data_IF_211290878867
#
_entry.id   IF_211290878867
#
_cell.length_a   1.000
_cell.length_b   1.000
_cell.length_c   1.000
_cell.angle_alpha   90.00
_cell.angle_beta   90.00
_cell.angle_gamma   90.00
#
_symmetry.space_group_name_H-M   'P 1'
#
loop_
_entity.id
_entity.type
_entity.pdbx_description
1 polymer ?
#
# COMPACT_ATOMS: atom_id res chain seq x y z
N UNK A 1 56.13 -21.73 -42.29
CA UNK A 1 55.36 -20.85 -41.62
C UNK A 1 53.44 -20.70 -41.34
N UNK A 2 52.70 -20.90 -40.45
CA UNK A 2 51.48 -21.27 -40.48
C UNK A 2 51.05 -20.24 -39.55
N UNK A 3 50.11 -19.12 -40.27
CA UNK A 3 49.49 -18.07 -39.21
C UNK A 3 47.95 -18.72 -38.88
N UNK A 4 48.26 -19.28 -37.50
CA UNK A 4 46.88 -19.06 -36.69
C UNK A 4 46.31 -17.20 -36.40
N UNK A 5 45.24 -17.51 -37.38
CA UNK A 5 44.09 -16.02 -36.65
C UNK A 5 43.31 -16.81 -35.76
N UNK A 6 43.20 -15.77 -34.59
CA UNK A 6 42.57 -16.25 -33.68
C UNK A 6 40.90 -15.00 -33.50
N UNK A 7 40.22 -15.84 -33.63
CA UNK A 7 39.07 -14.96 -33.74
C UNK A 7 38.58 -14.81 -32.36
N UNK A 8 39.05 -13.50 -32.11
CA UNK A 8 38.25 -13.04 -31.20
C UNK A 8 36.56 -13.28 -30.88
N UNK A 9 35.48 -13.76 -30.75
CA UNK A 9 34.60 -13.45 -30.45
C UNK A 9 33.78 -12.73 -29.38
N UNK A 10 33.87 -11.45 -29.36
CA UNK A 10 32.81 -10.57 -28.30
C UNK A 10 31.64 -10.48 -28.22
N UNK A 11 30.88 -11.73 -27.32
CA UNK A 11 29.71 -11.65 -26.56
C UNK A 11 29.46 -10.36 -25.90
N UNK A 12 28.63 -9.90 -26.92
CA UNK A 12 27.89 -8.28 -26.91
C UNK A 12 26.44 -9.22 -25.73
N UNK A 13 26.55 -8.96 -23.98
CA UNK A 13 26.11 -9.30 -22.92
C UNK A 13 25.12 -8.01 -23.58
N UNK A 14 23.69 -8.16 -23.88
CA UNK A 14 22.75 -7.43 -23.70
C UNK A 14 22.05 -7.55 -22.40
N UNK A 15 22.79 -6.40 -21.66
CA UNK A 15 21.71 -6.02 -20.41
C UNK A 15 20.37 -5.55 -20.92
N UNK A 16 19.42 -6.60 -20.59
CA UNK A 16 17.74 -6.28 -20.91
C UNK A 16 18.18 -5.07 -20.00
N UNK A 17 17.22 -3.93 -20.76
CA UNK A 17 16.78 -2.52 -20.42
C UNK A 17 15.40 -2.92 -19.55
N UNK A 18 15.63 -2.74 -18.42
CA UNK A 18 14.45 -3.42 -17.69
C UNK A 18 13.42 -2.05 -17.92
N UNK A 19 12.40 -2.10 -19.08
CA UNK A 19 11.44 -1.80 -19.23
C UNK A 19 11.19 -0.60 -17.99
N UNK A 20 10.71 0.56 -18.25
CA UNK A 20 10.12 1.18 -17.25
C UNK A 20 8.63 0.89 -17.44
N UNK A 21 8.18 1.18 -15.85
CA UNK A 21 6.39 0.67 -15.89
C UNK A 21 5.92 1.81 -16.90
N UNK A 22 4.78 1.28 -17.56
CA UNK A 22 3.64 2.36 -18.50
C UNK A 22 2.74 3.30 -16.70
N UNK A 23 3.31 4.81 -17.48
CA UNK A 23 2.11 5.86 -16.61
C UNK A 23 1.14 5.52 -16.63
N UNK A 24 -0.17 4.97 -16.13
CA UNK A 24 -1.37 4.74 -16.23
C UNK A 24 -2.40 5.73 -15.71
N UNK A 25 -2.39 6.75 -14.74
CA UNK A 25 -2.64 7.86 -14.17
C UNK A 25 -1.84 8.47 -13.82
N UNK A 26 -2.27 10.34 -13.98
CA UNK A 26 -1.34 11.18 -12.97
C UNK A 26 -2.38 11.72 -11.58
N UNK A 27 -1.81 12.21 -10.85
CA UNK A 27 -3.55 12.56 -9.81
C UNK A 27 -1.91 12.93 -8.43
N UNK A 28 -2.93 13.80 -7.62
CA UNK A 28 -2.70 14.40 -6.52
C UNK A 28 -2.24 13.81 -5.51
N UNK A 29 -0.79 13.25 -5.08
CA UNK A 29 -0.83 12.75 -4.25
C UNK A 29 -1.49 10.87 -4.34
N UNK A 30 -1.40 10.03 -5.41
CA UNK A 30 -1.88 8.61 -5.39
C UNK A 30 -1.31 7.90 -4.01
N UNK A 31 -2.19 8.06 -3.07
CA UNK A 31 -2.05 7.25 -1.76
C UNK A 31 -2.73 5.36 -1.58
N UNK A 32 -3.85 5.66 -1.91
CA UNK A 32 -4.14 4.30 -1.94
C UNK A 32 -4.72 3.36 -3.13
N UNK A 33 -5.09 2.21 -3.90
CA UNK A 33 -5.06 1.89 -4.98
C UNK A 33 -5.97 0.50 -4.04
N UNK A 34 -7.16 0.48 -5.24
CA UNK A 34 -8.02 -0.71 -4.98
C UNK A 34 -8.46 -1.52 -6.12
N UNK A 35 -8.70 -2.75 -6.62
CA UNK A 35 -8.98 -3.18 -7.93
C UNK A 35 -10.47 -3.77 -7.17
N UNK A 36 -11.36 -3.20 -7.87
CA UNK A 36 -12.71 -3.86 -7.47
C UNK A 36 -13.68 -3.47 -8.60
N UNK A 37 -14.08 -4.73 -8.55
CA UNK A 37 -15.78 -4.74 -10.21
C UNK A 37 -14.90 -4.05 -11.22
N UNK A 38 -14.11 -4.70 -11.74
CA UNK A 38 -13.53 -4.77 -13.14
C UNK A 38 -12.50 -3.09 -13.23
N UNK A 39 -12.41 -2.34 -11.93
CA UNK A 39 -12.25 -1.29 -11.97
C UNK A 39 -10.71 -0.99 -10.60
N UNK A 40 -9.94 0.27 -11.40
CA UNK A 40 -8.70 0.52 -10.88
C UNK A 40 -9.40 1.64 -9.74
N UNK A 41 -9.48 1.92 -8.59
CA UNK A 41 -9.65 2.64 -7.65
C UNK A 41 -8.39 3.69 -7.60
N UNK A 42 -8.64 4.84 -7.11
CA UNK A 42 -7.21 5.43 -6.40
C UNK A 42 -7.75 6.68 -5.99
N UNK A 43 -6.96 6.93 -4.35
CA UNK A 43 -7.49 7.98 -3.44
C UNK A 43 -6.43 8.95 -4.16
N UNK A 44 -6.44 10.28 -4.12
CA UNK A 44 -5.34 11.35 -3.89
C UNK A 44 -5.94 12.20 -3.07
N UNK A 45 -4.84 11.90 -2.26
CA UNK A 45 -4.88 12.65 -1.35
C UNK A 45 -4.82 13.99 -1.08
N UNK A 46 -3.79 14.88 -1.85
CA UNK A 46 -4.08 16.08 -2.46
C UNK A 46 -4.86 17.13 -3.15
N UNK A 47 -6.02 15.98 -3.41
CA UNK A 47 -6.97 16.89 -4.23
C UNK A 47 -8.40 15.93 -3.28
N UNK A 48 -7.93 15.95 -2.16
CA UNK A 48 -8.87 15.46 -1.25
C UNK A 48 -10.20 14.29 -2.01
N UNK A 49 -9.86 13.53 -2.98
CA UNK A 49 -11.05 12.71 -4.15
C UNK A 49 -10.20 10.89 -4.33
N UNK A 50 -11.52 9.99 -4.36
CA UNK A 50 -10.88 9.18 -5.12
C UNK A 50 -11.23 9.24 -6.98
N UNK A 51 -10.87 8.74 -7.53
CA UNK A 51 -10.60 8.19 -8.80
C UNK A 51 -10.40 7.21 -9.16
N UNK A 52 -11.47 6.60 -10.20
CA UNK A 52 -11.56 5.81 -10.90
C UNK A 52 -10.18 5.88 -12.56
N UNK A 53 -9.21 4.94 -12.56
CA UNK A 53 -8.83 4.80 -13.83
C UNK A 53 -9.94 4.28 -15.49
N UNK A 54 -9.84 5.22 -16.02
CA UNK A 54 -10.57 4.55 -17.26
C UNK A 54 -9.18 4.71 -18.55
N UNK A 55 -9.86 3.83 -19.53
CA UNK A 55 -9.41 3.57 -20.84
C UNK A 55 -8.86 5.38 -21.55
N UNK A 56 -9.79 6.50 -21.50
CA UNK A 56 -10.32 7.40 -22.42
C UNK A 56 -9.00 8.80 -20.67
N UNK A 57 -8.39 8.19 -19.32
CA UNK A 57 -8.05 8.85 -18.66
C UNK A 57 -8.41 8.28 -17.15
N UNK A 58 -9.00 9.58 -16.12
CA UNK A 58 -9.57 9.46 -14.69
C UNK A 58 -10.82 10.32 -14.59
N UNK A 59 -11.54 9.29 -13.87
CA UNK A 59 -12.91 9.56 -13.84
C UNK A 59 -12.65 10.12 -11.93
N UNK A 60 -13.73 10.87 -11.59
CA UNK A 60 -13.79 11.29 -10.14
C UNK A 60 -15.03 10.46 -9.74
N UNK A 61 -15.12 9.95 -8.56
CA UNK A 61 -15.61 8.88 -7.88
C UNK A 61 -16.43 9.12 -6.95
N UNK A 62 -15.80 10.07 -5.81
CA UNK A 62 -16.02 10.75 -5.15
C UNK A 62 -15.20 11.41 -4.16
N UNK A 63 -15.41 12.52 -3.91
CA UNK A 63 -14.83 13.95 -3.07
C UNK A 63 -15.54 14.75 -2.10
N UNK A 64 -14.85 14.57 -0.84
CA UNK A 64 -14.78 15.23 0.45
C UNK A 64 -13.73 16.19 0.81
N UNK A 65 -13.94 17.61 0.67
CA UNK A 65 -13.02 18.95 0.84
C UNK A 65 -12.50 18.29 2.40
N UNK A 66 -11.20 18.59 2.56
CA UNK A 66 -10.87 18.10 4.13
C UNK A 66 -10.70 16.63 3.93
N UNK A 67 -10.70 15.69 3.47
CA UNK A 67 -10.74 14.48 3.82
C UNK A 67 -9.03 14.04 3.55
N UNK A 68 -8.40 14.54 2.80
CA UNK A 68 -7.16 14.12 2.45
C UNK A 68 -6.98 12.02 1.96
N UNK A 69 -8.14 11.68 1.23
CA UNK A 69 -8.33 9.99 1.45
C UNK A 69 -7.07 9.23 1.48
N UNK A 70 -7.01 8.36 1.77
CA UNK A 70 -5.37 7.78 1.63
C UNK A 70 -5.39 6.14 1.83
N UNK A 71 -6.94 5.68 1.88
CA UNK A 71 -7.18 4.45 1.44
C UNK A 71 -8.39 4.12 1.11
N UNK A 72 -9.14 3.07 0.49
CA UNK A 72 -10.06 2.40 -0.18
C UNK A 72 -10.00 1.17 0.18
N UNK A 73 -11.01 0.22 0.85
CA UNK A 73 -11.22 -0.86 0.89
C UNK A 73 -12.61 -1.22 0.75
N UNK A 74 -12.61 -2.62 0.02
CA UNK A 74 -14.19 -2.76 0.31
C UNK A 74 -14.42 -3.26 1.71
N UNK A 75 -15.87 -3.02 1.67
CA UNK A 75 -17.05 -2.36 2.78
C UNK A 75 -18.25 -2.99 2.82
N UNK A 76 -19.04 -3.50 3.56
CA UNK A 76 -20.62 -3.69 4.00
C UNK A 76 -20.67 -4.45 2.45
N UNK A 77 -22.36 -4.79 1.97
CA UNK A 77 -22.52 -5.56 0.91
C UNK A 77 -21.84 -5.54 -0.24
N UNK A 78 -21.18 -4.30 -0.75
CA UNK A 78 -21.26 -4.22 -1.46
C UNK A 78 -19.84 -2.46 -1.80
N UNK A 79 -20.06 -1.97 -0.56
CA UNK A 79 -19.50 -0.36 -0.66
C UNK A 79 -17.98 -0.46 -0.63
N UNK A 80 -17.69 0.54 -0.30
CA UNK A 80 -16.39 0.70 -0.34
C UNK A 80 -16.19 1.71 1.32
N UNK A 81 -15.06 1.80 2.46
CA UNK A 81 -14.74 2.39 3.43
C UNK A 81 -13.46 2.98 2.84
N UNK A 82 -13.33 4.63 3.03
CA UNK A 82 -12.57 5.57 2.62
C UNK A 82 -12.02 6.00 4.16
N UNK A 83 -10.23 5.97 3.92
CA UNK A 83 -9.83 6.30 5.06
C UNK A 83 -9.73 8.25 4.59
N UNK A 84 -10.32 9.09 5.77
CA UNK A 84 -9.55 10.86 5.76
C UNK A 84 -8.60 10.93 6.84
N UNK A 85 -7.49 10.64 6.12
CA UNK A 85 -6.15 11.07 7.20
C UNK A 85 -6.64 12.55 7.77
N UNK A 86 -6.85 13.93 6.80
CA UNK A 86 -6.56 14.86 7.15
C UNK A 86 -7.80 15.64 8.06
N UNK A 87 -9.40 14.11 7.65
CA UNK A 87 -10.31 14.41 8.30
C UNK A 87 -10.81 14.18 9.10
N UNK A 88 -9.54 13.07 9.96
CA UNK A 88 -9.48 12.47 11.10
C UNK A 88 -11.04 11.59 11.11
N UNK A 89 -11.02 10.81 10.26
CA UNK A 89 -12.37 9.78 10.15
C UNK A 89 -11.79 8.60 9.13
N UNK A 90 -12.90 7.64 9.22
CA UNK A 90 -13.20 6.79 7.84
C UNK A 90 -14.54 7.16 7.77
N UNK A 91 -15.02 6.69 6.35
CA UNK A 91 -16.29 7.52 6.15
C UNK A 91 -16.88 6.07 4.90
N UNK A 92 -18.01 5.87 4.84
CA UNK A 92 -18.59 4.35 4.39
C UNK A 92 -18.91 5.05 3.02
N UNK A 93 -18.79 4.51 1.87
CA UNK A 93 -19.11 4.69 0.70
C UNK A 93 -20.51 3.33 0.15
N UNK A 94 -21.60 3.78 -0.35
CA UNK A 94 -22.39 2.79 -1.26
C UNK A 94 -21.41 2.46 -2.67
N UNK A 95 -21.91 1.67 -3.20
CA UNK A 95 -21.37 1.38 -4.72
C UNK A 95 -21.29 2.63 -5.44
N UNK A 96 -22.27 3.20 -5.74
CA UNK A 96 -22.48 4.58 -6.45
C UNK A 96 -21.39 5.76 -5.73
N UNK A 97 -20.51 5.62 -4.61
CA UNK A 97 -19.59 6.49 -4.35
C UNK A 97 -20.76 8.07 -3.43
N UNK A 98 -21.91 6.99 -2.94
CA UNK A 98 -22.62 8.26 -1.99
C UNK A 98 -22.16 7.62 -0.75
N UNK A 99 -21.85 9.18 0.14
CA UNK A 99 -21.21 8.65 1.40
C UNK A 99 -22.35 8.44 2.24
N UNK A 100 -22.05 7.58 3.31
CA UNK A 100 -23.14 7.06 4.70
C UNK A 100 -22.49 7.44 6.26
N UNK A 101 -22.44 6.48 6.61
CA UNK A 101 -21.61 6.54 8.20
C UNK A 101 -19.83 7.13 8.34
N UNK A 102 -19.53 7.91 8.94
CA UNK A 102 -18.78 8.01 9.43
C UNK A 102 -18.35 8.16 10.77
N UNK A 103 -17.08 7.60 10.89
CA UNK A 103 -16.40 7.00 12.07
C UNK A 103 -15.00 7.64 12.61
N UNK A 104 -15.49 8.29 13.77
CA UNK A 104 -14.85 9.62 13.99
C UNK A 104 -13.82 9.24 15.92
N UNK A 105 -14.57 7.99 16.38
CA UNK A 105 -14.78 7.99 17.34
C UNK A 105 -13.69 6.15 17.67
N UNK A 106 -12.97 5.93 18.77
CA UNK A 106 -12.41 5.07 18.40
C UNK A 106 -12.69 4.15 19.91
N UNK A 107 -12.26 2.93 20.36
CA UNK A 107 -12.41 2.22 21.76
C UNK A 107 -12.03 3.06 22.37
N UNK A 108 -12.44 2.59 23.82
CA UNK A 108 -12.13 3.37 25.07
C UNK A 108 -12.20 5.43 25.20
N UNK A 109 -13.02 5.89 24.04
CA UNK A 109 -13.60 7.29 24.39
C UNK A 109 -12.25 8.03 23.56
N UNK A 110 -11.49 7.19 22.90
CA UNK A 110 -10.73 8.41 22.10
C UNK A 110 -11.30 8.34 20.39
N UNK A 111 -10.70 9.85 19.82
CA UNK A 111 -10.71 10.02 18.80
C UNK A 111 -9.55 9.11 17.65
N UNK A 112 -9.94 8.65 16.81
CA UNK A 112 -9.05 8.90 15.74
C UNK A 112 -8.15 9.56 15.08
N UNK A 113 -6.76 9.25 14.76
CA UNK A 113 -6.00 10.51 14.63
C UNK A 113 -5.98 10.68 13.45
N UNK A 114 -5.03 9.70 12.74
CA UNK A 114 -4.20 9.80 11.45
C UNK A 114 -4.41 8.26 10.73
N UNK A 115 -5.83 8.21 10.28
CA UNK A 115 -6.36 6.71 9.72
C UNK A 115 -5.57 6.81 8.38
N UNK A 116 -4.93 5.87 8.26
CA UNK A 116 -4.07 5.80 6.62
C UNK A 116 -4.31 4.49 5.75
N UNK A 117 -3.86 3.18 6.15
CA UNK A 117 -4.25 2.52 5.29
C UNK A 117 -5.31 1.35 5.58
N UNK A 118 -6.30 0.83 4.48
CA UNK A 118 -7.26 -0.34 4.84
C UNK A 118 -7.53 -1.45 3.83
N UNK A 119 -7.57 -2.70 4.98
CA UNK A 119 -8.35 -3.88 3.97
C UNK A 119 -9.21 -4.40 4.69
N UNK A 120 -10.09 -4.47 3.10
CA UNK A 120 -11.49 -5.44 3.75
C UNK A 120 -11.13 -7.38 4.68
N UNK A 121 -11.91 -7.45 5.31
CA UNK A 121 -11.71 -8.73 6.11
C UNK A 121 -12.48 -9.79 5.45
N UNK A 122 -12.85 -9.55 4.17
CA UNK A 122 -13.74 -10.98 3.27
C UNK A 122 -14.98 -10.85 4.07
N UNK A 123 -15.36 -10.24 4.91
CA UNK A 123 -16.53 -11.04 5.49
C UNK A 123 -17.98 -9.30 5.81
N UNK A 124 -17.12 -8.35 5.03
CA UNK A 124 -18.30 -7.15 4.91
C UNK A 124 -17.32 -6.15 5.89
N UNK A 125 -16.55 -6.47 6.86
CA UNK A 125 -15.86 -5.09 7.47
C UNK A 125 -14.33 -5.07 7.14
N UNK A 126 -13.45 -4.39 7.83
CA UNK A 126 -12.35 -4.32 7.33
C UNK A 126 -11.33 -3.68 8.58
N UNK A 127 -9.91 -3.74 8.10
CA UNK A 127 -9.30 -3.49 9.21
C UNK A 127 -8.48 -2.17 8.76
N UNK A 128 -8.36 -1.03 9.31
CA UNK A 128 -7.35 0.06 9.12
C UNK A 128 -6.46 0.83 10.05
N UNK A 129 -5.51 1.18 9.58
CA UNK A 129 -4.31 1.63 10.01
C UNK A 129 -5.17 2.86 11.17
N UNK A 130 -4.18 3.46 11.91
CA UNK A 130 -4.64 4.79 12.70
C UNK A 130 -2.72 5.10 13.28
N UNK A 131 -2.65 6.13 12.31
CA UNK A 131 -0.78 5.90 12.34
C UNK A 131 -0.09 6.23 13.40
N UNK A 132 -0.49 7.25 13.82
CA UNK A 132 0.05 8.46 15.38
C UNK A 132 0.97 9.28 14.49
N UNK A 133 1.47 9.98 14.95
CA UNK A 133 3.01 10.56 14.44
C UNK A 133 3.84 10.14 13.75
N UNK A 134 4.15 11.07 12.47
CA UNK A 134 5.17 10.52 11.59
C UNK A 134 6.22 11.34 11.91
N UNK A 135 6.62 11.06 12.48
CA UNK A 135 8.33 11.20 13.57
C UNK A 135 9.31 10.11 13.75
N UNK A 136 10.53 9.78 13.63
CA UNK A 136 11.36 8.83 14.03
C UNK A 136 11.47 8.89 15.51
N UNK A 137 11.31 10.40 15.94
CA UNK A 137 11.70 10.61 17.67
C UNK A 137 10.14 10.04 18.23
N UNK A 138 8.94 10.08 17.42
CA UNK A 138 7.96 9.88 17.88
C UNK A 138 7.69 8.59 19.03
N UNK A 139 6.82 8.44 19.97
CA UNK A 139 6.36 7.26 20.74
C UNK A 139 5.58 6.50 19.56
N UNK A 140 5.32 5.08 19.88
CA UNK A 140 4.92 4.26 19.20
C UNK A 140 3.65 4.44 19.81
N UNK A 141 2.25 5.00 18.65
CA UNK A 141 1.47 5.36 19.13
C UNK A 141 0.19 4.49 18.35
N UNK A 142 0.77 4.02 17.45
CA UNK A 142 0.11 3.76 16.17
C UNK A 142 -0.67 2.40 16.59
N UNK A 143 -1.67 2.11 15.54
CA UNK A 143 -3.00 1.19 15.83
C UNK A 143 -3.19 0.60 15.03
N UNK A 144 -4.02 -0.51 15.02
CA UNK A 144 -4.73 -1.08 13.84
C UNK A 144 -6.24 -1.62 14.47
N UNK A 145 -7.37 -0.98 13.94
CA UNK A 145 -8.52 -0.97 14.36
C UNK A 145 -9.44 -2.46 13.21
N UNK A 146 -10.36 -2.85 14.05
CA UNK A 146 -11.39 -3.94 12.70
C UNK A 146 -12.81 -3.36 12.76
N UNK A 147 -13.24 -2.62 11.96
CA UNK A 147 -14.56 -2.45 12.07
C UNK A 147 -15.58 -2.97 11.26
N UNK A 148 -16.20 -3.61 12.21
CA UNK A 148 -17.60 -4.64 11.34
C UNK A 148 -18.37 -3.83 10.36
N UNK A 149 -19.01 -4.29 9.32
CA UNK A 149 -20.33 -3.72 8.74
C UNK A 149 -21.24 -2.95 9.29
N UNK A 150 -21.71 -3.76 10.81
CA UNK A 150 -22.70 -3.18 11.58
C UNK A 150 -22.09 -1.94 11.79
N UNK A 151 -20.96 -1.42 11.99
CA UNK A 151 -20.35 -0.21 12.84
C UNK A 151 -19.50 -0.77 13.72
N UNK A 152 -18.79 -1.79 14.54
CA UNK A 152 -18.57 -2.04 15.62
C UNK A 152 -17.29 -2.09 15.95
N UNK A 153 -16.54 -1.59 16.12
CA UNK A 153 -14.83 -1.26 16.00
C UNK A 153 -14.05 -1.62 16.84
N UNK A 154 -13.09 -2.89 17.26
CA UNK A 154 -12.18 -2.83 17.92
C UNK A 154 -10.64 -3.22 17.59
N UNK A 155 -9.94 -2.30 18.79
CA UNK A 155 -8.66 -2.41 19.00
C UNK A 155 -8.40 -3.74 18.54
N UNK A 156 -7.44 -4.09 17.70
CA UNK A 156 -6.81 -5.39 17.13
C UNK A 156 -5.13 -5.05 17.82
N UNK A 157 -4.71 -4.05 17.48
CA UNK A 157 -3.12 -4.23 18.21
C UNK A 157 -2.98 -2.36 18.04
N UNK A 158 -1.74 -1.98 18.96
CA UNK A 158 -1.59 -1.23 19.50
C UNK A 158 -0.18 -0.91 19.97
N UNK A 159 0.49 -0.25 19.84
CA UNK A 159 2.12 0.19 20.20
C UNK A 159 2.92 -0.11 18.63
N UNK A 160 2.91 0.81 17.78
CA UNK A 160 2.86 0.60 16.12
C UNK A 160 4.22 1.96 16.44
N UNK A 161 5.12 1.56 15.85
CA UNK A 161 5.74 2.81 15.72
C UNK A 161 5.58 3.05 13.95
N UNK A 162 4.47 3.99 13.95
CA UNK A 162 3.39 4.78 12.76
C UNK A 162 3.06 3.16 12.02
N UNK A 163 1.72 2.77 12.40
CA UNK A 163 0.94 1.96 11.27
C UNK A 163 0.52 2.39 10.44
N UNK A 164 0.99 1.87 9.01
CA UNK A 164 0.88 2.33 7.66
C UNK A 164 0.03 1.23 7.05
N UNK A 165 0.89 0.66 5.72
CA UNK A 165 0.00 -0.38 5.44
C UNK A 165 -0.92 -1.29 6.03
N UNK A 166 -1.46 -2.14 5.78
CA UNK A 166 -2.07 -3.36 6.22
C UNK A 166 -2.76 -4.09 5.07
N UNK A 167 -2.67 -5.60 5.39
CA UNK A 167 -3.08 -6.31 4.76
C UNK A 167 -3.67 -7.48 5.21
N UNK A 168 -4.89 -8.22 4.83
CA UNK A 168 -5.50 -9.31 5.32
C UNK A 168 -5.75 -10.80 4.79
N UNK A 169 -5.02 -11.60 5.06
CA UNK A 169 -5.09 -12.84 4.19
C UNK A 169 -6.47 -14.06 5.34
N UNK A 170 -6.96 -13.78 4.39
CA UNK A 170 -8.69 -14.44 5.26
C UNK A 170 -8.43 -15.94 5.61
N UNK A 171 -7.40 -16.87 4.56
CA UNK A 171 -7.14 -18.31 4.61
C UNK A 171 -6.45 -18.65 5.99
N UNK A 172 -5.45 -17.66 5.86
CA UNK A 172 -4.27 -17.91 7.36
C UNK A 172 -4.56 -17.19 8.48
N UNK A 173 -5.81 -16.18 8.08
CA UNK A 173 -6.06 -15.24 9.43
C UNK A 173 -4.74 -14.25 9.75
N UNK A 174 -4.03 -13.88 8.84
CA UNK A 174 -2.77 -13.29 9.30
C UNK A 174 -3.14 -12.23 8.58
N UNK A 175 -2.87 -10.61 9.84
CA UNK A 175 -2.82 -9.48 9.62
C UNK A 175 -1.63 -9.08 9.48
N UNK A 176 -1.18 -8.67 7.92
CA UNK A 176 0.54 -7.80 8.10
C UNK A 176 0.19 -6.38 8.18
N UNK A 177 0.85 -5.83 9.33
CA UNK A 177 1.30 -4.34 9.02
C UNK A 177 2.21 -4.04 8.59
N UNK A 178 2.14 -2.80 8.05
CA UNK A 178 3.73 -1.39 8.10
C UNK A 178 4.07 -1.25 8.99
N UNK A 179 4.75 -1.58 10.07
CA UNK A 179 5.51 -0.85 11.03
C UNK A 179 6.70 0.23 10.58
N UNK A 180 6.15 1.08 9.86
CA UNK A 180 6.72 2.09 9.19
C UNK A 180 8.27 2.65 9.46
N UNK A 181 8.63 3.36 10.67
CA UNK A 181 9.29 4.01 11.01
C UNK A 181 10.30 3.34 12.16
N UNK A 182 9.71 1.84 11.76
CA UNK A 182 10.70 0.98 12.37
C UNK A 182 11.21 -0.31 11.44
N UNK A 183 10.30 0.31 10.20
CA UNK A 183 11.70 -0.53 8.92
C UNK A 183 11.38 -1.65 8.79
N UNK A 184 9.72 -2.53 9.34
CA UNK A 184 9.84 -4.03 9.55
C UNK A 184 8.23 -4.49 8.65
N UNK A 185 7.91 -5.12 8.76
CA UNK A 185 6.72 -5.68 8.35
C UNK A 185 6.34 -6.45 9.39
N UNK A 186 5.33 -6.77 10.01
CA UNK A 186 4.52 -7.51 11.02
C UNK A 186 3.16 -8.22 10.95
N UNK A 187 3.49 -9.57 11.28
CA UNK A 187 2.52 -10.47 10.48
C UNK A 187 1.65 -11.00 12.10
N UNK A 188 0.55 -10.70 12.22
CA UNK A 188 -0.20 -11.14 13.24
C UNK A 188 -1.31 -12.12 13.19
N UNK A 189 -1.19 -12.69 13.69
CA UNK A 189 -2.09 -14.43 13.96
C UNK A 189 -3.29 -14.25 14.77
N UNK A 190 -4.20 -13.68 13.86
CA UNK A 190 -5.87 -13.45 14.33
C UNK A 190 -6.60 -14.92 14.74
N UNK A 191 -6.95 -14.95 16.42
CA UNK A 191 -8.24 -15.69 16.42
C UNK A 191 -9.50 -15.55 15.74
N UNK A 192 -10.68 -16.17 15.81
CA UNK A 192 -11.96 -15.85 15.26
C UNK A 192 -12.44 -14.51 15.94
N UNK A 193 -12.63 -14.43 16.76
CA UNK A 193 -12.78 -12.98 17.53
C UNK A 193 -11.91 -11.85 17.70
N UNK A 194 -10.86 -11.80 16.43
CA UNK A 194 -10.25 -10.76 15.53
C UNK A 194 -8.98 -10.82 16.49
N UNK A 195 -8.90 -11.62 17.80
CA UNK A 195 -7.52 -11.01 18.98
C UNK A 195 -6.46 -11.61 17.91
N UNK A 196 -5.07 -11.06 18.59
CA UNK A 196 -3.81 -11.49 18.07
C UNK A 196 -3.52 -12.40 19.10
N UNK A 197 -3.15 -13.25 18.90
CA UNK A 197 -2.50 -14.89 19.49
C UNK A 197 -1.35 -14.92 19.00
N UNK A 198 -0.49 -14.56 17.94
CA UNK A 198 1.06 -14.46 17.67
C UNK A 198 1.13 -13.20 16.66
N UNK A 199 2.71 -12.52 17.43
CA UNK A 199 3.45 -11.11 16.48
C UNK A 199 4.64 -12.01 15.89
N UNK A 200 4.73 -12.28 14.64
CA UNK A 200 6.40 -12.37 14.31
C UNK A 200 6.62 -10.63 13.28
N UNK A 201 7.94 -10.31 13.45
CA UNK A 201 8.49 -10.18 12.08
C UNK A 201 8.54 -10.43 11.01
N UNK A 202 7.57 -10.11 9.93
CA UNK A 202 7.36 -10.91 8.55
C UNK A 202 8.48 -10.35 8.03
N UNK A 203 9.48 -9.44 7.62
CA UNK A 203 10.68 -8.75 6.86
C UNK A 203 11.40 -7.56 7.65
N UNK A 204 12.03 -7.71 7.36
CA UNK A 204 12.79 -6.41 8.00
C UNK A 204 13.67 -5.51 6.94
N UNK A 205 13.54 -4.87 6.21
CA UNK A 205 14.03 -3.61 5.31
C UNK A 205 15.25 -3.21 5.73
N UNK A 206 15.81 -3.29 7.20
CA UNK A 206 17.19 -2.74 7.12
C UNK A 206 18.04 -3.79 6.18
N UNK A 207 17.36 -5.00 5.94
CA UNK A 207 18.73 -6.06 5.98
C UNK A 207 18.32 -5.83 4.40
N UNK A 208 17.48 -4.78 3.67
CA UNK A 208 17.56 -5.16 2.36
C UNK A 208 18.03 -3.71 1.71
N UNK A 209 18.65 -3.44 2.69
CA UNK A 209 19.03 -1.64 2.18
C UNK A 209 20.50 -1.58 1.09
N UNK A 210 20.76 -2.78 0.89
CA UNK A 210 22.00 -2.46 0.11
C UNK A 210 22.06 -1.18 -1.11
N UNK A 211 21.45 -0.40 -1.27
CA UNK A 211 21.68 0.88 -2.09
C UNK A 211 20.59 1.85 -2.01
N UNK A 212 20.98 2.91 -0.96
CA UNK A 212 19.42 3.86 -0.92
C UNK A 212 19.48 4.89 -2.20
N UNK A 213 18.34 4.46 -2.94
CA UNK A 213 18.25 5.49 -4.23
C UNK A 213 17.83 7.08 -3.97
N UNK A 214 17.14 7.85 -2.68
CA UNK A 214 16.87 8.47 -2.59
C UNK A 214 17.19 8.95 -1.06
N UNK A 215 17.73 8.37 0.22
CA UNK A 215 18.34 8.88 1.47
C UNK A 215 17.40 9.38 1.91
N UNK A 216 16.03 9.16 1.99
CA UNK A 216 14.78 9.95 2.88
C UNK A 216 15.07 9.20 4.46
N UNK A 217 15.11 10.50 5.16
CA UNK A 217 15.53 9.86 6.75
C UNK A 217 14.01 8.80 7.34
N UNK A 218 12.81 8.87 6.64
CA UNK A 218 11.85 8.34 7.10
C UNK A 218 11.29 7.53 6.21
N UNK A 219 12.13 6.96 5.70
CA UNK A 219 11.72 5.69 4.73
C UNK A 219 11.13 4.35 5.16
N UNK A 220 10.28 3.87 4.46
CA UNK A 220 10.16 2.85 5.31
C UNK A 220 8.80 1.56 4.44
N UNK A 221 8.43 0.92 4.75
CA UNK A 221 7.32 0.16 3.83
C UNK A 221 5.97 0.59 4.00
N UNK A 222 5.20 1.31 3.03
CA UNK A 222 3.96 1.92 3.23
C UNK A 222 2.97 0.94 2.94
N UNK A 223 2.19 0.71 1.57
CA UNK A 223 1.03 -0.13 1.50
C UNK A 223 0.92 -1.19 0.72
N UNK A 224 0.38 -1.96 1.13
CA UNK A 224 0.88 -3.76 1.12
C UNK A 224 -0.60 -4.47 0.08
N UNK A 225 -0.05 -5.28 -0.71
CA UNK A 225 -1.02 -6.10 -1.14
C UNK A 225 -0.67 -7.86 -1.38
N UNK A 226 -1.84 -8.37 -1.42
CA UNK A 226 -2.02 -10.09 -1.42
C UNK A 226 -2.22 -10.69 -2.28
N UNK A 227 -1.29 -11.52 -2.83
CA UNK A 227 -1.50 -12.50 -3.94
C UNK A 227 -1.43 -13.57 -3.89
N UNK A 228 -1.78 -14.63 -4.11
CA UNK A 228 -1.66 -16.30 -3.89
C UNK A 228 -0.22 -16.35 -3.79
N UNK A 229 0.20 -17.21 -2.31
CA UNK A 229 1.88 -17.44 -2.26
C UNK A 229 2.76 -15.53 -2.31
N UNK A 230 2.01 -14.61 -2.33
CA UNK A 230 3.35 -13.39 -2.04
C UNK A 230 2.24 -12.22 -1.58
N UNK A 231 3.42 -11.74 -0.73
CA UNK A 231 3.22 -10.55 -0.45
C UNK A 231 3.88 -9.27 -0.96
N UNK A 232 3.58 -8.02 -1.63
CA UNK A 232 3.81 -6.86 -2.38
C UNK A 232 3.76 -5.66 -1.39
N UNK A 233 4.70 -4.99 -1.45
CA UNK A 233 5.19 -3.86 -0.78
C UNK A 233 5.55 -2.54 -1.08
N UNK A 234 4.87 -1.46 -1.15
CA UNK A 234 5.68 -0.07 -1.57
C UNK A 234 6.66 0.26 -0.10
N UNK A 235 7.54 0.88 -0.69
CA UNK A 235 8.67 1.14 0.02
C UNK A 235 8.93 3.00 -0.29
N UNK A 236 8.13 3.91 0.92
CA UNK A 236 7.96 5.20 0.72
C UNK A 236 9.62 5.76 0.91
N UNK A 237 9.64 6.40 0.28
CA UNK A 237 11.04 7.09 0.02
C UNK A 237 12.23 6.81 -0.41
N UNK A 238 11.93 5.44 -1.25
CA UNK A 238 13.11 4.81 -1.75
C UNK A 238 12.87 4.67 -3.36
N UNK A 239 11.54 4.69 -3.54
CA UNK A 239 10.96 4.45 -5.12
C UNK A 239 11.10 2.79 -5.40
N UNK A 240 10.95 2.13 -4.07
CA UNK A 240 10.70 0.65 -4.82
C UNK A 240 9.56 -0.34 -4.02
N UNK A 241 9.52 -1.12 -4.93
CA UNK A 241 8.25 -1.99 -4.68
C UNK A 241 9.16 -3.87 -4.49
N UNK A 242 8.93 -3.91 -3.52
CA UNK A 242 9.03 -5.34 -3.02
C UNK A 242 7.86 -6.89 -2.88
N UNK A 243 8.86 -7.82 -3.68
CA UNK A 243 7.94 -9.17 -3.23
C UNK A 243 8.63 -9.73 -2.32
N UNK A 244 7.83 -10.64 -1.47
CA UNK A 244 8.22 -11.26 -0.33
C UNK A 244 7.32 -12.73 -1.10
N UNK A 245 8.10 -14.04 -0.58
CA UNK A 245 7.54 -15.13 -0.11
C UNK A 245 5.96 -15.34 1.05
N UNK A 246 5.51 -16.13 1.30
CA UNK A 246 4.33 -16.15 2.31
C UNK A 246 5.43 -16.49 3.75
N UNK A 247 6.45 -17.20 3.64
CA UNK A 247 7.42 -17.52 4.83
C UNK A 247 7.87 -15.50 5.05
N UNK A 248 8.09 -15.00 3.87
CA UNK A 248 9.07 -13.38 4.35
C UNK A 248 10.32 -13.67 3.46
N UNK A 249 10.68 -14.71 2.48
CA UNK A 249 11.74 -14.55 2.02
C UNK A 249 11.24 -13.48 0.84
N UNK A 250 12.61 -12.64 0.83
CA UNK A 250 12.79 -11.82 -0.45
C UNK A 250 12.90 -12.25 -1.70
N UNK A 251 12.27 -11.56 -2.78
CA UNK A 251 12.29 -12.90 -4.23
C UNK A 251 12.76 -11.66 -5.13
N UNK A 252 12.05 -10.14 -5.18
CA UNK A 252 12.38 -9.68 -6.14
C UNK A 252 12.11 -7.99 -5.49
N UNK A 253 12.84 -6.66 -6.07
CA UNK A 253 12.62 -5.35 -5.80
C UNK A 253 12.62 -4.83 -7.38
N UNK A 254 11.68 -3.96 -7.64
CA UNK A 254 11.12 -3.23 -8.26
C UNK A 254 11.39 -1.64 -7.87
N UNK A 255 11.88 -1.08 -9.20
CA UNK A 255 12.37 0.53 -9.45
C UNK A 255 11.37 1.02 -9.76
N UNK A 256 10.51 2.18 -9.47
CA UNK A 256 9.47 2.96 -9.67
C UNK A 256 10.02 4.54 -9.20
N UNK A 257 9.88 5.20 -10.20
CA UNK A 257 10.51 6.52 -10.64
C UNK A 257 9.89 8.03 -9.88
N UNK A 258 9.13 7.45 -8.94
CA UNK A 258 8.82 8.25 -7.88
C UNK A 258 9.58 8.24 -6.47
N UNK A 259 9.84 8.71 -5.76
CA UNK A 259 10.75 8.50 -4.40
C UNK A 259 9.26 8.26 -3.38
N UNK A 260 8.08 8.55 -3.33
CA UNK A 260 7.05 8.32 -2.90
C UNK A 260 6.49 7.20 -2.84
N UNK A 261 6.82 6.19 -2.89
CA UNK A 261 5.86 4.88 -3.55
C UNK A 261 5.19 4.39 -2.14
N UNK A 262 3.72 4.83 -2.43
CA UNK A 262 2.53 4.43 -1.34
C UNK A 262 1.76 3.36 -1.09
N UNK A 263 1.72 3.27 -2.56
CA UNK A 263 0.45 2.09 -2.71
C UNK A 263 0.95 1.00 -3.78
N UNK A 264 0.19 -0.64 -3.71
CA UNK A 264 0.59 -1.21 -4.61
C UNK A 264 -0.86 -1.97 -4.76
N UNK A 265 -1.32 -2.33 -6.03
CA UNK A 265 -2.31 -3.05 -6.20
C UNK A 265 -2.20 -3.90 -6.89
N UNK A 266 -3.19 -5.31 -6.99
CA UNK A 266 -3.04 -6.31 -8.72
C UNK A 266 -4.63 -5.85 -9.29
N UNK A 267 -4.67 -6.29 -10.36
CA UNK A 267 -5.42 -5.98 -11.05
C UNK A 267 -6.08 -7.91 -11.40
N UNK A 268 -7.04 -8.22 -12.22
CA UNK A 268 -7.54 -9.53 -12.47
C UNK A 268 -6.95 -10.18 -13.52
N UNK A 269 -6.26 -9.48 -14.46
CA UNK A 269 -4.88 -9.79 -15.33
C UNK A 269 -3.45 -10.25 -14.57
N UNK A 270 -3.50 -9.46 -13.21
CA UNK A 270 -2.35 -10.00 -12.99
C UNK A 270 -0.80 -8.52 -13.00
N UNK A 271 -1.63 -7.96 -13.25
CA UNK A 271 -0.70 -6.49 -13.46
C UNK A 271 -0.48 -5.90 -12.21
N UNK A 272 0.72 -5.89 -11.90
CA UNK A 272 0.83 -4.99 -10.50
C UNK A 272 0.91 -3.77 -10.97
N UNK A 273 -0.01 -2.57 -9.98
CA UNK A 273 0.17 -1.31 -10.25
C UNK A 273 0.98 -0.49 -8.80
N UNK A 274 1.28 0.15 -8.97
CA UNK A 274 2.48 0.72 -7.82
C UNK A 274 1.65 2.28 -7.70
N UNK A 275 1.19 3.32 -6.74
CA UNK A 275 0.85 4.98 -6.64
C UNK A 275 2.07 5.36 -5.55
N UNK A 276 1.95 6.68 -5.74
CA UNK A 276 2.81 7.55 -4.99
C UNK A 276 3.23 9.25 -5.69
N UNK A 277 3.95 9.78 -5.10
CA UNK A 277 4.13 10.48 -5.32
C UNK A 277 5.72 11.25 -5.98
N UNK A 278 5.72 12.47 -6.81
CA UNK A 278 7.06 12.98 -7.19
C UNK A 278 8.06 13.85 -6.19
N UNK A 279 6.84 14.13 -5.13
CA UNK A 279 7.32 14.94 -4.09
C UNK A 279 6.75 14.90 -2.85
N UNK A 280 6.67 15.55 -1.96
CA UNK A 280 5.82 15.31 -0.89
C UNK A 280 5.95 16.82 0.14
N UNK A 281 6.91 17.82 -0.16
CA UNK A 281 6.53 19.17 0.43
C UNK A 281 6.32 20.34 0.22
N UNK A 282 5.72 20.69 -0.98
CA UNK A 282 4.42 21.20 -1.38
C UNK A 282 3.19 21.31 -2.54
N UNK A 283 2.20 21.53 -2.14
CA UNK A 283 1.10 20.99 -3.58
C UNK A 283 1.74 21.32 -4.82
N UNK A 284 0.95 21.00 -6.24
CA UNK A 284 0.13 19.95 -5.69
C UNK A 284 -0.04 18.77 -5.45
N UNK A 285 1.59 18.18 -5.09
CA UNK A 285 1.77 17.04 -4.58
C UNK A 285 2.09 15.90 -5.79
N UNK A 286 2.26 16.71 -7.38
CA UNK A 286 2.27 15.60 -8.36
C UNK A 286 2.86 14.28 -7.95
N UNK A 287 2.21 13.53 -8.43
CA UNK A 287 1.97 11.96 -8.75
C UNK A 287 1.68 11.22 -9.66
N UNK A 288 1.49 9.74 -9.37
CA UNK A 288 1.36 8.88 -10.60
C UNK A 288 0.85 7.70 -10.05
N UNK A 289 -0.22 6.66 -11.19
CA UNK A 289 0.12 5.47 -10.81
C UNK A 289 0.78 4.60 -11.95
N UNK A 290 1.49 3.99 -11.86
CA UNK A 290 1.95 3.14 -12.59
C UNK A 290 1.62 1.95 -12.93
N UNK A 291 1.96 1.30 -14.07
CA UNK A 291 2.08 -0.40 -13.85
C UNK A 291 2.86 -1.27 -14.68
N UNK A 292 2.97 -2.30 -13.40
CA UNK A 292 4.02 -3.56 -14.08
C UNK A 292 2.59 -4.62 -14.92
N UNK A 293 3.61 -4.86 -16.17
CA UNK A 293 3.17 -6.17 -16.67
C UNK A 293 3.62 -7.95 -16.05
N UNK A 294 2.73 -8.64 -15.71
CA UNK A 294 3.20 -10.06 -15.15
C UNK A 294 4.90 -10.32 -15.53
N UNK A 295 5.07 -10.29 -16.92
CA UNK A 295 6.34 -10.42 -16.58
C UNK A 295 7.80 -9.70 -16.10
N UNK A 296 7.24 -8.70 -15.71
CA UNK A 296 8.00 -7.08 -15.53
C UNK A 296 7.89 -7.58 -14.12
N UNK A 297 7.59 -7.71 -13.50
CA UNK A 297 7.54 -7.71 -11.63
C UNK A 297 7.79 -9.31 -11.25
N UNK A 298 7.34 -10.26 -11.71
CA UNK A 298 7.38 -11.59 -11.03
C UNK A 298 8.86 -11.96 -11.11
N UNK A 299 9.09 -12.87 -10.13
CA UNK A 299 10.60 -13.23 -9.74
C UNK A 299 11.19 -13.73 -11.14
N UNK A 300 12.32 -14.01 -11.30
CA UNK A 300 12.96 -14.85 -12.58
C UNK A 300 13.23 -16.25 -12.06
N UNK A 301 12.95 -16.83 -12.32
CA UNK A 301 13.01 -18.84 -11.31
C UNK A 301 15.19 -18.56 -12.31
#
# INVERSE_FOLDING_TARGET
MIARLIALVVALGHAAAHAQPAVVASGAYPEGLLWHGGRMYFTEMGADRVSIIESAGTREFWRDPGCGPTAISPFGPAGFLVNCHLGKHVVELSAAGVAGRRFRDAPGGRRIGDPNASAGDGQGGAYFSDSGLFSARAPATGRVYHLTAMGVMTEVVSGIKYANGVAFDAETRTLYVSEHLARRILALTLDARQRVTATRVFADFAQHDATKAFSYSEAGPDGLTLRPGLLVVAEYGEGRVHVFDRAGKHLNTLKVSMPFVDTVAFDAAGNLYAGGAFQNTRPPFEGAVVRFAPAEWQPRH
#
